data_IF_171544939282
#
_entry.id   IF_171544939282
#
_cell.length_a   1.000
_cell.length_b   1.000
_cell.length_c   1.000
_cell.angle_alpha   90.00
_cell.angle_beta   90.00
_cell.angle_gamma   90.00
#
_symmetry.space_group_name_H-M   'P 1'
#
loop_
_entity.id
_entity.type
_entity.pdbx_description
1 polymer ?
#
# COMPACT_ATOMS: atom_id res chain seq x y z
N UNK A 1 -13.67 -13.65 -7.03
CA UNK A 1 -14.57 -13.04 -8.00
C UNK A 1 -13.65 -12.75 -8.77
N UNK A 2 -13.62 -13.97 -10.67
CA UNK A 2 -12.52 -13.52 -11.56
C UNK A 2 -12.86 -12.20 -11.65
N UNK A 3 -11.88 -10.98 -12.20
CA UNK A 3 -12.02 -10.10 -13.06
C UNK A 3 -12.61 -9.85 -14.11
N UNK A 4 -13.53 -8.96 -14.52
CA UNK A 4 -14.70 -8.89 -15.23
C UNK A 4 -13.90 -7.85 -16.49
N UNK A 5 -14.24 -8.38 -17.65
CA UNK A 5 -13.26 -7.53 -18.62
C UNK A 5 -14.35 -6.06 -18.93
N UNK A 6 -13.89 -5.02 -19.19
CA UNK A 6 -14.09 -3.89 -19.49
C UNK A 6 -13.95 -3.64 -20.88
N UNK A 7 -15.28 -3.37 -21.72
CA UNK A 7 -15.23 -3.12 -23.07
C UNK A 7 -15.44 -1.62 -23.41
N UNK A 8 -15.27 -0.93 -24.78
CA UNK A 8 -15.41 0.16 -24.70
C UNK A 8 -16.69 0.85 -24.89
N UNK A 9 -17.88 0.01 -25.11
CA UNK A 9 -19.38 -0.23 -25.48
C UNK A 9 -20.13 -0.23 -24.37
N UNK A 10 -19.58 -1.06 -23.22
CA UNK A 10 -19.87 -1.90 -22.17
C UNK A 10 -19.00 -1.22 -20.83
N UNK A 11 -19.31 -0.43 -20.28
CA UNK A 11 -18.87 -0.26 -18.92
C UNK A 11 -19.15 -0.89 -17.84
N UNK A 12 -18.65 -1.81 -17.32
CA UNK A 12 -18.74 -2.23 -15.76
C UNK A 12 -19.24 -1.41 -14.75
N UNK A 13 -20.17 -1.07 -14.14
CA UNK A 13 -20.71 -0.52 -12.86
C UNK A 13 -20.52 -1.76 -11.63
N UNK A 14 -20.76 -1.15 -10.50
CA UNK A 14 -20.85 -1.17 -9.51
C UNK A 14 -21.24 -0.22 -8.03
N UNK A 15 -22.20 -0.74 -7.20
CA UNK A 15 -22.91 -0.04 -6.58
C UNK A 15 -22.10 0.02 -5.29
N UNK A 16 -21.94 0.80 -4.57
CA UNK A 16 -21.30 0.67 -3.10
C UNK A 16 -22.28 1.38 -2.03
N UNK A 17 -22.69 0.15 -0.86
CA UNK A 17 -23.70 0.85 -0.13
C UNK A 17 -23.05 0.60 1.31
N UNK A 18 -21.88 0.24 1.51
CA UNK A 18 -21.33 0.36 2.67
C UNK A 18 -21.02 1.54 3.51
N UNK A 19 -21.74 1.61 4.53
CA UNK A 19 -21.72 3.07 4.95
C UNK A 19 -20.13 3.55 5.62
N UNK A 20 -19.32 2.69 6.34
CA UNK A 20 -18.17 3.05 6.78
C UNK A 20 -16.92 2.80 5.80
N UNK A 21 -16.76 3.42 4.61
CA UNK A 21 -15.85 3.16 4.24
C UNK A 21 -14.60 4.23 4.04
N UNK A 22 -13.83 4.42 4.13
CA UNK A 22 -13.18 5.92 4.02
C UNK A 22 -12.26 6.10 2.33
N UNK A 23 -12.19 4.61 2.17
CA UNK A 23 -11.48 4.74 0.77
C UNK A 23 -11.50 3.81 -0.04
N UNK A 24 -11.34 3.91 -1.34
CA UNK A 24 -12.03 2.92 -2.08
C UNK A 24 -10.41 2.44 -3.06
N UNK A 25 -9.92 0.81 -3.12
CA UNK A 25 -8.76 0.59 -4.38
C UNK A 25 -9.46 -0.04 -5.22
N UNK A 26 -8.93 0.44 -6.53
CA UNK A 26 -9.38 -0.47 -7.50
C UNK A 26 -8.13 -0.45 -8.26
N UNK A 27 -8.42 -2.20 -8.53
CA UNK A 27 -7.47 -2.84 -8.90
C UNK A 27 -7.69 -3.70 -9.94
N UNK A 28 -6.81 -3.00 -11.17
CA UNK A 28 -7.80 -3.07 -12.79
C UNK A 28 -6.03 -2.98 -13.73
N UNK A 29 -6.30 -3.84 -15.30
CA UNK A 29 -5.17 -3.56 -16.44
C UNK A 29 -5.28 -4.29 -17.09
N UNK A 30 -4.54 -4.93 -17.85
CA UNK A 30 -4.92 -5.80 -19.07
C UNK A 30 -4.26 -7.47 -19.15
N UNK A 31 -4.37 -8.37 -19.51
CA UNK A 31 -4.37 -9.50 -19.83
C UNK A 31 -2.54 -9.55 -20.77
N UNK A 32 -2.59 -8.37 -21.86
CA UNK A 32 -1.37 -8.41 -22.40
C UNK A 32 -1.37 -7.38 -23.23
N UNK A 33 -0.48 -6.45 -24.01
CA UNK A 33 -0.88 -5.03 -24.54
C UNK A 33 0.42 -5.25 -25.39
N UNK A 34 -0.23 -5.65 -26.96
CA UNK A 34 1.05 -5.49 -27.78
C UNK A 34 0.05 -5.80 -29.32
N UNK A 35 0.71 -5.07 -30.71
CA UNK A 35 -0.06 -5.09 -32.00
C UNK A 35 1.03 -5.69 -32.56
N UNK A 36 0.70 -7.05 -33.47
CA UNK A 36 1.10 -7.87 -34.37
C UNK A 36 1.50 -7.20 -35.53
N UNK A 37 2.25 -6.30 -36.38
CA UNK A 37 2.06 -6.19 -38.04
C UNK A 37 2.48 -7.47 -38.81
N UNK A 38 1.69 -7.39 -40.32
CA UNK A 38 1.91 -8.36 -41.28
C UNK A 38 3.42 -8.84 -41.49
N UNK A 39 4.56 -8.11 -40.81
CA UNK A 39 5.51 -9.00 -41.31
C UNK A 39 5.89 -9.15 -39.79
N UNK A 40 5.07 -9.33 -39.24
CA UNK A 40 5.13 -9.99 -37.72
C UNK A 40 6.17 -9.32 -36.32
N UNK A 41 6.19 -8.32 -36.42
CA UNK A 41 6.91 -7.40 -35.43
C UNK A 41 6.17 -7.48 -34.12
N UNK A 42 6.58 -7.40 -33.42
CA UNK A 42 5.70 -7.24 -32.29
C UNK A 42 5.87 -5.58 -31.51
N UNK A 43 4.96 -4.92 -31.90
CA UNK A 43 4.83 -3.32 -31.59
C UNK A 43 4.21 -2.86 -29.40
N UNK A 44 4.29 -2.06 -29.26
CA UNK A 44 3.95 -1.85 -28.10
C UNK A 44 2.41 -0.97 -28.85
N UNK A 45 1.19 -0.91 -27.52
CA UNK A 45 0.14 -0.49 -27.74
C UNK A 45 -0.11 0.67 -26.75
N UNK A 46 -1.31 1.00 -26.43
CA UNK A 46 -1.62 1.42 -25.55
C UNK A 46 -3.46 1.86 -25.21
N UNK A 47 -3.59 1.78 -23.87
CA UNK A 47 -5.23 1.60 -23.89
C UNK A 47 -5.72 2.73 -22.27
N UNK A 48 -6.17 3.37 -22.68
CA UNK A 48 -7.26 4.37 -21.67
C UNK A 48 -8.34 4.34 -20.84
N UNK A 49 -7.95 3.96 -19.87
CA UNK A 49 -9.23 3.72 -18.80
C UNK A 49 -9.67 4.93 -18.26
N UNK A 50 -11.19 5.19 -18.26
CA UNK A 50 -11.90 6.01 -17.04
C UNK A 50 -12.29 5.22 -14.96
N UNK A 51 -12.12 5.88 -14.56
CA UNK A 51 -12.86 5.46 -13.31
C UNK A 51 -13.79 6.68 -13.17
N UNK A 52 -14.66 6.02 -13.11
CA UNK A 52 -15.78 7.58 -12.99
C UNK A 52 -16.80 7.06 -11.42
N UNK A 53 -17.39 7.90 -11.26
CA UNK A 53 -17.95 8.21 -9.90
C UNK A 53 -19.59 8.63 -10.32
N UNK A 54 -20.70 8.44 -9.75
CA UNK A 54 -21.64 9.45 -9.84
C UNK A 54 -21.99 10.03 -8.55
N UNK A 55 -22.24 11.30 -9.19
CA UNK A 55 -22.41 12.25 -8.22
C UNK A 55 -23.45 13.31 -8.50
N UNK A 56 -24.67 12.91 -7.96
CA UNK A 56 -26.11 14.02 -8.20
C UNK A 56 -26.15 13.20 -9.15
N UNK A 57 -26.52 12.07 -9.92
CA UNK A 57 -26.76 11.61 -10.72
C UNK A 57 -25.91 11.83 -12.47
N UNK A 58 -24.56 12.15 -11.79
CA UNK A 58 -23.85 12.91 -13.53
C UNK A 58 -22.72 11.85 -13.25
N UNK A 59 -22.22 11.30 -14.01
CA UNK A 59 -20.94 10.51 -14.23
C UNK A 59 -19.87 11.69 -13.65
N UNK A 60 -18.87 11.66 -13.40
CA UNK A 60 -17.37 12.16 -13.02
C UNK A 60 -16.58 11.63 -13.00
N UNK A 61 -15.26 11.99 -13.87
CA UNK A 61 -14.18 11.07 -14.04
C UNK A 61 -13.24 11.86 -13.06
N UNK A 62 -13.17 10.75 -11.67
CA UNK A 62 -12.12 10.90 -10.53
C UNK A 62 -10.37 10.17 -10.92
N UNK A 63 -10.47 9.23 -12.05
CA UNK A 63 -9.02 8.89 -12.30
C UNK A 63 -9.17 8.94 -14.05
N UNK A 64 -8.07 9.34 -15.14
CA UNK A 64 -7.66 9.06 -16.24
C UNK A 64 -6.71 8.33 -16.47
N UNK A 65 -6.55 7.34 -16.73
CA UNK A 65 -5.65 6.09 -16.50
C UNK A 65 -4.97 5.67 -17.67
N UNK A 66 -4.16 5.81 -18.61
CA UNK A 66 -3.39 5.47 -19.80
C UNK A 66 -2.66 4.29 -19.41
N UNK A 67 -2.29 3.07 -19.86
CA UNK A 67 -1.48 1.70 -19.68
C UNK A 67 -0.98 1.85 -20.88
N UNK A 68 0.63 2.07 -21.49
CA UNK A 68 1.40 2.25 -22.67
C UNK A 68 2.78 0.82 -22.21
N UNK A 69 2.84 0.49 -23.62
CA UNK A 69 4.36 0.10 -23.90
C UNK A 69 3.55 -2.04 -24.26
N UNK A 70 4.94 -2.16 -23.92
CA UNK A 70 4.14 -3.61 -24.49
C UNK A 70 4.95 -4.54 -23.43
N UNK A 71 3.19 -5.52 -23.00
CA UNK A 71 2.94 -6.11 -21.92
C UNK A 71 2.87 -7.50 -22.83
N UNK A 72 3.76 -8.57 -22.05
CA UNK A 72 3.68 -9.74 -22.73
C UNK A 72 2.58 -10.79 -21.91
N UNK A 73 2.52 -10.77 -20.33
CA UNK A 73 2.10 -11.09 -19.60
C UNK A 73 0.87 -10.31 -18.63
N UNK A 74 0.15 -10.84 -17.88
CA UNK A 74 -0.82 -10.04 -17.24
C UNK A 74 0.02 -8.74 -16.36
N UNK A 75 -0.89 -7.25 -16.62
CA UNK A 75 -0.30 -6.09 -15.52
C UNK A 75 -1.33 -5.58 -15.22
N UNK A 76 -1.39 -5.70 -13.77
CA UNK A 76 -2.44 -4.86 -13.35
C UNK A 76 -1.69 -3.65 -12.24
N UNK A 77 -2.01 -2.64 -12.54
CA UNK A 77 -2.43 -1.34 -11.53
C UNK A 77 -3.27 -1.05 -10.69
N UNK A 78 -2.81 -0.26 -9.39
CA UNK A 78 -4.19 -0.03 -8.32
C UNK A 78 -4.23 1.58 -8.36
N UNK A 79 -5.11 2.17 -8.29
CA UNK A 79 -5.42 3.55 -7.58
C UNK A 79 -6.52 3.76 -6.17
N UNK A 80 -6.30 4.54 -5.47
CA UNK A 80 -6.89 4.34 -4.23
C UNK A 80 -7.49 5.87 -4.73
N UNK A 81 -8.41 5.54 -3.89
CA UNK A 81 -9.88 7.16 -4.11
C UNK A 81 -10.01 7.45 -2.53
N UNK A 82 -9.79 8.77 -2.73
CA UNK A 82 -10.00 9.26 -1.30
C UNK A 82 -11.63 10.07 -1.18
N UNK A 83 -11.60 10.72 -1.93
CA UNK A 83 -12.79 11.71 -2.00
C UNK A 83 -14.36 10.66 -2.54
N UNK A 84 -14.36 9.84 -1.73
CA UNK A 84 -16.33 9.03 -2.25
C UNK A 84 -17.20 10.14 -1.87
N UNK A 85 -18.28 10.02 -3.28
CA UNK A 85 -19.42 10.70 -3.22
C UNK A 85 -20.55 10.24 -1.43
N UNK A 86 -20.94 10.65 -1.47
CA UNK A 86 -22.31 10.48 -0.58
C UNK A 86 -23.15 8.80 -1.02
N UNK A 87 -23.10 8.31 -0.08
CA UNK A 87 -23.58 6.73 0.03
C UNK A 87 -25.09 6.61 0.37
N UNK A 88 -25.70 6.06 -0.88
CA UNK A 88 -25.51 4.88 -1.95
C UNK A 88 -24.57 5.44 -2.80
N UNK A 89 -23.64 5.06 -3.71
CA UNK A 89 -23.26 6.00 -5.03
C UNK A 89 -22.58 4.54 -5.83
N UNK A 90 -22.71 4.78 -7.17
CA UNK A 90 -22.28 4.15 -8.11
C UNK A 90 -21.06 4.42 -8.51
N UNK A 91 -20.30 3.91 -9.06
CA UNK A 91 -18.84 3.67 -9.72
C UNK A 91 -18.63 2.69 -10.84
N UNK A 92 -18.27 3.42 -11.53
CA UNK A 92 -17.65 2.51 -13.19
C UNK A 92 -16.36 2.63 -13.63
N UNK A 93 -15.97 1.61 -14.74
CA UNK A 93 -14.53 1.69 -15.11
C UNK A 93 -14.90 1.73 -16.53
N UNK A 94 -14.50 2.82 -17.46
CA UNK A 94 -15.48 2.77 -18.70
C UNK A 94 -13.82 2.75 -19.51
N UNK A 95 -13.80 2.15 -20.57
CA UNK A 95 -12.80 2.08 -21.57
C UNK A 95 -12.63 3.13 -22.78
N UNK A 96 -11.96 3.75 -23.02
CA UNK A 96 -11.97 4.97 -24.20
C UNK A 96 -11.53 4.38 -25.10
N UNK A 97 -10.47 3.59 -25.40
CA UNK A 97 -10.06 3.34 -26.09
C UNK A 97 -10.72 2.58 -26.84
N UNK A 98 -10.93 1.75 -28.68
CA UNK A 98 -11.36 0.85 -28.85
C UNK A 98 -11.33 -0.88 -28.45
N UNK A 99 -12.16 -1.44 -28.33
CA UNK A 99 -11.87 -2.91 -28.57
C UNK A 99 -11.29 -3.54 -29.51
N UNK A 100 -10.50 -4.39 -29.27
CA UNK A 100 -10.01 -5.37 -30.75
C UNK A 100 -11.08 -5.97 -31.56
N UNK A 101 -10.65 -5.46 -32.83
CA UNK A 101 -11.19 -5.99 -33.83
C UNK A 101 -10.41 -7.55 -34.30
N UNK A 102 -8.89 -7.45 -34.20
CA UNK A 102 -8.50 -8.25 -34.38
C UNK A 102 -7.17 -9.16 -33.34
N UNK A 103 -7.42 -10.38 -34.01
CA UNK A 103 -6.36 -11.45 -33.01
C UNK A 103 -4.75 -11.16 -32.97
N UNK A 104 -4.89 -9.75 -33.83
CA UNK A 104 -3.24 -9.10 -34.06
C UNK A 104 -3.09 -7.69 -32.93
N UNK A 105 -4.26 -7.16 -32.61
CA UNK A 105 -4.08 -6.48 -31.46
C UNK A 105 -4.46 -6.81 -30.83
N UNK A 106 -3.69 -6.78 -29.46
CA UNK A 106 -4.10 -7.57 -27.91
C UNK A 106 -4.10 -6.57 -26.96
N UNK A 107 -5.27 -6.32 -26.48
CA UNK A 107 -5.40 -4.78 -25.04
C UNK A 107 -6.67 -5.19 -24.72
N UNK A 108 -7.33 -6.23 -24.34
CA UNK A 108 -8.25 -6.85 -23.56
C UNK A 108 -7.76 -6.30 -22.13
N UNK A 109 -9.15 -5.33 -21.13
CA UNK A 109 -8.50 -5.01 -20.60
C UNK A 109 -9.76 -5.38 -19.23
N UNK A 110 -8.97 -5.33 -18.26
CA UNK A 110 -9.70 -6.23 -16.80
C UNK A 110 -10.07 -5.26 -15.56
N UNK A 111 -10.82 -5.26 -15.14
CA UNK A 111 -10.99 -4.45 -14.04
C UNK A 111 -10.87 -6.09 -13.35
N UNK A 112 -10.01 -6.18 -12.40
CA UNK A 112 -9.93 -7.07 -11.31
C UNK A 112 -10.78 -7.40 -10.18
N UNK A 113 -10.42 -6.21 -9.16
CA UNK A 113 -11.25 -5.74 -8.11
C UNK A 113 -11.60 -4.31 -7.64
N UNK A 114 -11.96 -4.18 -7.07
CA UNK A 114 -12.49 -3.10 -5.95
C UNK A 114 -12.44 -3.77 -4.27
N UNK A 115 -11.40 -2.50 -3.40
CA UNK A 115 -11.68 -3.41 -2.32
C UNK A 115 -11.71 -1.77 -1.52
N UNK A 116 -12.89 -2.23 -0.34
CA UNK A 116 -13.27 -1.36 0.46
C UNK A 116 -12.19 -0.94 1.60
N UNK A 117 -11.69 -0.19 1.80
CA UNK A 117 -10.79 0.48 3.15
C UNK A 117 -11.41 1.25 3.91
N UNK A 118 -11.59 0.55 5.46
CA UNK A 118 -11.60 1.22 6.46
C UNK A 118 -10.52 2.16 7.05
N UNK A 119 -10.47 2.80 7.63
CA UNK A 119 -9.26 3.62 8.25
C UNK A 119 -9.81 3.77 9.78
N UNK A 120 -9.30 2.87 10.46
CA UNK A 120 -9.18 2.53 11.56
C UNK A 120 -7.97 3.23 12.74
N UNK A 121 -8.10 4.31 13.23
CA UNK A 121 -6.88 4.47 13.77
C UNK A 121 -6.72 3.97 15.59
N UNK A 122 -5.72 2.92 15.32
CA UNK A 122 -5.26 2.20 16.28
C UNK A 122 -4.18 2.69 17.15
N UNK A 123 -4.59 3.04 18.31
CA UNK A 123 -3.60 3.47 19.10
C UNK A 123 -2.68 2.08 19.89
N UNK A 124 -1.55 1.81 19.52
CA UNK A 124 -0.44 0.67 19.95
C UNK A 124 0.69 1.07 20.99
N UNK A 125 0.55 2.11 22.23
CA UNK A 125 1.30 2.88 23.01
C UNK A 125 2.41 1.64 23.10
N UNK A 126 3.72 2.00 23.05
CA UNK A 126 4.78 1.50 22.63
C UNK A 126 5.11 0.17 21.87
N UNK A 127 4.61 0.97 20.91
CA UNK A 127 5.28 0.23 19.60
C UNK A 127 5.95 1.09 18.64
N UNK A 128 6.70 0.98 17.88
CA UNK A 128 7.23 2.07 16.87
C UNK A 128 7.28 1.14 15.50
N UNK A 129 7.06 1.70 14.38
CA UNK A 129 6.79 0.93 13.10
C UNK A 129 7.70 1.83 12.18
N UNK A 130 8.82 1.22 11.59
CA UNK A 130 9.67 1.83 10.60
C UNK A 130 9.49 1.05 9.20
N UNK A 131 9.26 1.75 8.40
CA UNK A 131 9.14 1.74 6.52
C UNK A 131 10.11 2.20 6.05
N UNK A 132 10.45 1.24 4.94
CA UNK A 132 11.54 2.00 3.65
C UNK A 132 11.14 1.94 2.39
N UNK A 133 10.65 2.93 2.21
CA UNK A 133 9.84 2.88 0.33
C UNK A 133 11.71 3.29 -0.58
N UNK A 134 11.57 2.13 -0.90
CA UNK A 134 12.86 2.19 -2.51
C UNK A 134 12.08 2.06 -4.00
N UNK A 135 12.79 2.72 -4.57
CA UNK A 135 12.83 2.28 -5.87
C UNK A 135 12.86 0.92 -6.56
N UNK A 136 11.82 0.51 -7.16
CA UNK A 136 12.10 -1.11 -7.29
C UNK A 136 13.49 -1.20 -8.81
N UNK A 137 13.23 -0.64 -9.20
CA UNK A 137 14.55 0.08 -10.44
C UNK A 137 15.91 -0.43 -10.06
N UNK A 138 15.97 -0.04 -8.86
CA UNK A 138 17.51 0.25 -7.92
C UNK A 138 17.75 -0.83 -7.69
N UNK A 139 16.43 -2.20 -7.33
CA UNK A 139 17.13 -3.19 -6.31
C UNK A 139 16.68 -4.51 -7.70
N UNK A 140 16.36 -4.11 -8.73
CA UNK A 140 15.63 -5.23 -9.69
C UNK A 140 14.80 -6.05 -9.38
N UNK A 141 14.93 -8.09 -9.53
CA UNK A 141 14.11 -8.53 -8.65
C UNK A 141 14.05 -8.59 -7.20
N UNK A 142 15.26 -8.50 -6.77
CA UNK A 142 15.63 -9.43 -5.29
C UNK A 142 14.82 -8.00 -4.51
N UNK A 143 14.11 -9.15 -3.50
CA UNK A 143 13.63 -8.83 -2.31
C UNK A 143 14.93 -7.66 -1.73
N UNK A 144 14.62 -6.25 -1.08
CA UNK A 144 15.48 -5.92 -0.22
C UNK A 144 15.41 -6.11 1.55
N UNK A 145 16.73 -6.72 1.51
CA UNK A 145 17.09 -6.99 2.76
C UNK A 145 17.25 -5.97 3.78
N UNK A 146 16.66 -5.87 4.71
CA UNK A 146 16.46 -5.00 6.20
C UNK A 146 17.74 -5.42 7.28
N UNK A 147 18.45 -4.95 8.09
CA UNK A 147 18.44 -4.94 9.16
C UNK A 147 18.24 -3.99 10.18
N UNK A 148 18.38 -4.15 11.09
CA UNK A 148 17.79 -3.13 12.02
C UNK A 148 18.46 -3.10 13.16
N UNK A 149 19.34 -1.99 13.79
CA UNK A 149 20.21 -2.50 15.14
C UNK A 149 19.46 -1.12 16.15
N UNK A 150 19.12 -1.88 16.93
CA UNK A 150 17.78 -1.11 17.92
C UNK A 150 18.28 -0.88 19.20
N UNK A 151 18.54 -0.47 20.20
CA UNK A 151 18.84 -0.20 21.67
C UNK A 151 17.78 -0.45 22.19
N UNK A 152 16.31 -0.87 21.51
CA UNK A 152 15.12 -1.12 22.54
C UNK A 152 15.15 -0.13 23.32
N UNK A 153 14.46 -0.34 24.80
CA UNK A 153 13.65 0.67 25.54
C UNK A 153 14.32 1.20 26.47
N UNK A 154 14.37 2.53 27.03
CA UNK A 154 15.18 2.85 27.83
C UNK A 154 14.26 2.73 29.56
N UNK A 155 15.41 2.82 30.08
CA UNK A 155 15.62 2.14 31.57
C UNK A 155 15.24 3.10 32.75
N UNK A 156 15.38 2.86 33.33
CA UNK A 156 15.32 4.04 34.96
C UNK A 156 16.55 3.00 35.57
N UNK A 157 17.79 3.87 35.25
CA UNK A 157 19.30 3.55 35.84
C UNK A 157 19.71 4.16 37.34
N UNK A 158 20.51 4.07 38.19
CA UNK A 158 20.91 4.97 38.61
C UNK A 158 21.52 5.85 38.34
N UNK A 159 21.86 7.21 39.26
CA UNK A 159 22.41 8.44 38.51
C UNK A 159 24.10 8.49 38.06
N UNK A 160 24.46 7.08 39.18
CA UNK A 160 26.06 7.11 38.65
C UNK A 160 26.31 5.84 37.79
N UNK A 161 25.65 5.52 37.41
CA UNK A 161 25.60 4.29 36.18
C UNK A 161 25.79 4.57 34.98
N UNK A 162 26.81 4.36 34.33
CA UNK A 162 27.20 4.30 32.89
C UNK A 162 26.89 3.10 32.32
N UNK A 163 25.52 3.35 31.52
CA UNK A 163 25.03 2.28 30.79
C UNK A 163 25.96 1.81 29.21
N UNK A 164 26.57 2.56 28.56
CA UNK A 164 28.27 2.27 27.60
C UNK A 164 28.96 0.92 28.45
N UNK A 165 29.51 1.34 29.40
CA UNK A 165 30.90 1.05 29.80
C UNK A 165 30.36 -0.46 30.97
N UNK A 166 28.71 -0.20 31.78
CA UNK A 166 28.17 -1.29 32.57
C UNK A 166 29.20 -0.84 34.13
N UNK A 167 29.48 0.27 34.48
CA UNK A 167 30.10 0.78 35.70
C UNK A 167 29.18 1.78 36.18
N UNK A 168 29.69 1.74 37.61
CA UNK A 168 29.73 2.68 38.43
C UNK A 168 30.58 4.00 39.05
N UNK A 169 30.46 4.79 38.88
CA UNK A 169 31.22 5.83 39.16
C UNK A 169 30.62 6.71 41.00
N UNK A 170 31.11 6.08 41.94
CA UNK A 170 31.08 7.33 43.43
C UNK A 170 30.05 6.70 43.97
N UNK A 171 29.44 7.39 44.88
CA UNK A 171 28.51 7.17 45.58
C UNK A 171 26.97 7.47 45.07
N UNK A 172 25.61 5.90 44.77
CA UNK A 172 25.01 6.90 44.40
C UNK A 172 23.70 7.88 45.00
N UNK A 173 23.53 8.44 45.07
CA UNK A 173 22.62 9.45 45.83
C UNK A 173 21.04 9.26 45.57
N UNK A 174 20.64 8.22 45.42
CA UNK A 174 19.32 7.88 45.52
C UNK A 174 18.71 7.78 44.05
N UNK A 175 19.49 8.31 43.73
CA UNK A 175 18.51 9.06 42.23
C UNK A 175 18.32 8.10 40.76
N UNK A 176 17.32 8.21 40.14
CA UNK A 176 17.11 7.36 38.80
C UNK A 176 17.03 8.15 37.26
N UNK A 177 18.51 7.89 36.55
CA UNK A 177 18.24 8.84 35.30
C UNK A 177 17.42 7.76 34.38
N UNK A 178 16.81 8.18 32.79
CA UNK A 178 17.10 7.58 32.00
C UNK A 178 17.62 7.22 31.55
N UNK A 179 18.26 5.91 30.36
CA UNK A 179 19.46 5.54 29.84
C UNK A 179 18.69 3.87 29.14
N UNK A 180 19.10 3.58 28.08
CA UNK A 180 19.53 1.97 27.93
C UNK A 180 20.17 1.42 28.37
N UNK A 181 19.85 0.13 28.96
CA UNK A 181 20.87 -1.03 29.13
C UNK A 181 20.74 -2.43 29.01
N UNK A 182 21.67 -3.41 28.92
CA UNK A 182 21.27 -4.62 29.12
C UNK A 182 21.82 -5.31 30.02
N UNK A 183 22.16 -4.68 31.29
CA UNK A 183 22.33 -5.07 32.80
C UNK A 183 21.13 -5.77 33.06
N UNK A 184 21.19 -7.19 33.44
CA UNK A 184 19.91 -7.59 33.68
C UNK A 184 19.50 -7.50 34.81
N UNK A 185 20.26 -7.11 35.73
CA UNK A 185 19.53 -6.62 37.43
C UNK A 185 18.50 -5.28 36.82
N UNK A 186 18.47 -3.99 36.22
CA UNK A 186 17.80 -3.02 35.74
C UNK A 186 16.83 -3.82 34.65
N UNK A 187 17.27 -4.73 33.47
CA UNK A 187 15.79 -5.31 33.27
C UNK A 187 15.06 -5.68 33.68
N UNK A 188 15.39 -6.25 34.96
CA UNK A 188 14.63 -7.33 35.82
C UNK A 188 13.89 -6.53 36.92
N UNK A 189 14.40 -5.42 37.18
CA UNK A 189 13.75 -4.04 37.80
C UNK A 189 12.49 -3.66 37.06
N UNK A 190 12.63 -3.37 35.65
CA UNK A 190 11.93 -2.89 34.97
C UNK A 190 10.83 -3.60 34.62
N UNK A 191 10.96 -5.23 34.32
CA UNK A 191 10.20 -6.15 34.30
C UNK A 191 9.43 -5.83 35.59
N UNK A 192 9.43 -6.02 36.90
CA UNK A 192 9.09 -6.34 38.10
C UNK A 192 8.21 -4.83 38.47
N UNK A 193 8.12 -4.01 37.64
CA UNK A 193 8.07 -2.63 37.99
C UNK A 193 6.96 -1.66 37.28
N UNK A 194 6.96 -2.71 35.86
CA UNK A 194 6.29 -1.80 34.80
C UNK A 194 4.62 -2.48 34.80
N UNK A 195 3.81 -1.51 34.39
CA UNK A 195 2.52 -1.09 34.47
C UNK A 195 1.70 -2.23 33.53
N UNK A 196 2.62 -2.82 32.71
CA UNK A 196 2.45 -3.12 31.11
C UNK A 196 2.91 -4.73 31.01
N UNK A 197 3.96 -5.16 31.43
CA UNK A 197 4.72 -6.40 31.17
C UNK A 197 5.50 -6.99 32.90
N UNK A 198 4.80 -6.44 33.79
CA UNK A 198 4.82 -6.77 35.49
C UNK A 198 3.71 -7.27 35.86
#
# INVERSE_FOLDING_TARGET
>A
VLGVEVKHDNPVTRTVVSENIDRLRFTFGVQMLQETTDKGDRNPSSVNLLIQFQRSGVWNTEFDITINGKITTQYLASVVADNLPPRPFSVRMVRVTPDSTTDRLQNKTLWSSYTEIIDIRQGYPGTAVAGLLVDAEQFGSQQVTRNYHLRGRIFQVPSNYDPDTRTYTGLWDGTLKPAYTNNPAWCTMDILTHPRYG
#
